data_IF_147532228232
#
_entry.id   IF_147532228232
#
_cell.length_a   1.000
_cell.length_b   1.000
_cell.length_c   1.000
_cell.angle_alpha   90.00
_cell.angle_beta   90.00
_cell.angle_gamma   90.00
#
_symmetry.space_group_name_H-M   'P 1'
#
loop_
_entity.id
_entity.type
_entity.pdbx_description
1 polymer ?
#
# COMPACT_ATOMS: atom_id res chain seq x y z
N UNK A 1 22.90 -19.97 -10.54
CA UNK A 1 21.71 -19.72 -10.80
C UNK A 1 21.53 -18.47 -9.81
N UNK A 2 21.74 -16.85 -10.52
CA UNK A 2 22.13 -16.00 -9.43
C UNK A 2 20.88 -15.66 -8.51
N UNK A 3 21.10 -15.75 -7.30
CA UNK A 3 19.85 -15.18 -6.39
C UNK A 3 20.18 -13.33 -6.35
N UNK A 4 19.10 -13.03 -7.59
CA UNK A 4 18.81 -11.47 -7.65
C UNK A 4 18.10 -10.79 -6.43
N UNK A 5 19.48 -10.42 -5.10
CA UNK A 5 19.14 -10.02 -3.96
C UNK A 5 18.28 -8.50 -4.23
N UNK A 6 16.93 -8.74 -3.26
CA UNK A 6 16.64 -7.34 -3.46
C UNK A 6 17.12 -6.26 -2.70
N UNK A 7 16.91 -5.25 -3.64
CA UNK A 7 18.35 -4.02 -2.77
C UNK A 7 17.32 -3.40 -1.08
N UNK A 8 17.85 -3.54 -0.69
CA UNK A 8 17.24 -3.28 0.79
C UNK A 8 17.73 -1.27 0.60
N UNK A 9 16.67 -0.22 0.62
CA UNK A 9 15.97 1.21 0.61
C UNK A 9 16.21 1.35 1.75
N UNK A 10 17.25 2.25 2.36
CA UNK A 10 17.20 2.90 3.39
C UNK A 10 16.45 4.40 3.54
N UNK A 11 15.71 4.61 4.67
CA UNK A 11 14.93 5.74 4.85
C UNK A 11 16.16 7.08 4.12
N UNK A 12 17.78 7.02 4.21
CA UNK A 12 18.47 8.59 3.68
C UNK A 12 18.33 8.40 2.02
N UNK A 13 17.91 7.40 1.66
CA UNK A 13 18.34 7.30 0.05
C UNK A 13 16.40 7.89 -0.59
N UNK A 14 15.82 7.71 0.41
CA UNK A 14 14.34 8.32 -0.11
C UNK A 14 14.20 9.63 0.15
N UNK A 15 14.95 10.21 -1.12
CA UNK A 15 15.22 11.45 -1.57
C UNK A 15 14.88 11.81 -3.11
N UNK A 16 14.64 12.79 -3.52
CA UNK A 16 14.41 12.87 -5.14
C UNK A 16 15.44 12.82 -5.93
N UNK A 17 17.04 13.11 -5.94
CA UNK A 17 17.82 12.57 -6.14
C UNK A 17 18.10 11.24 -6.32
N UNK A 18 18.10 10.43 -5.45
CA UNK A 18 18.33 9.18 -5.48
C UNK A 18 17.61 8.23 -6.43
N UNK A 19 16.30 8.70 -5.67
CA UNK A 19 15.42 8.23 -6.91
C UNK A 19 15.25 8.15 -8.24
N UNK A 20 15.48 9.63 -8.35
CA UNK A 20 15.34 9.84 -10.01
C UNK A 20 16.46 9.46 -10.60
N UNK A 21 18.03 8.91 -9.96
CA UNK A 21 18.97 8.44 -10.46
C UNK A 21 19.16 6.76 -10.69
N UNK A 22 18.45 6.32 -9.77
CA UNK A 22 18.83 5.15 -9.67
C UNK A 22 17.78 4.33 -9.69
N UNK A 23 16.44 4.71 -9.23
CA UNK A 23 14.61 3.69 -9.07
C UNK A 23 14.56 4.07 -10.16
N UNK A 24 13.92 5.04 -10.83
CA UNK A 24 13.37 5.54 -11.45
C UNK A 24 13.60 4.91 -13.34
N UNK A 25 15.28 5.05 -13.05
CA UNK A 25 15.89 4.54 -14.55
C UNK A 25 15.52 3.05 -15.10
N UNK A 26 15.67 2.43 -13.47
CA UNK A 26 15.20 0.60 -13.67
C UNK A 26 14.58 0.28 -13.98
N UNK A 27 14.93 -0.66 -15.08
CA UNK A 27 13.73 -1.34 -16.13
C UNK A 27 13.14 -2.81 -15.71
N UNK A 28 14.69 -3.00 -15.33
CA UNK A 28 14.71 -5.07 -14.56
C UNK A 28 14.58 -5.07 -12.98
N UNK A 29 14.77 -4.27 -12.05
CA UNK A 29 14.31 -4.54 -10.76
C UNK A 29 12.88 -3.66 -10.66
N UNK A 30 11.95 -3.93 -10.67
CA UNK A 30 10.78 -3.11 -9.77
C UNK A 30 10.28 -3.52 -7.94
N UNK A 31 11.31 -4.45 -7.25
CA UNK A 31 10.74 -4.37 -6.16
C UNK A 31 12.11 -4.65 -5.14
N UNK A 32 11.74 -3.79 -4.10
CA UNK A 32 12.72 -2.98 -2.82
C UNK A 32 12.05 -4.12 -1.47
N UNK A 33 13.53 -3.50 -0.54
CA UNK A 33 13.22 -4.23 0.40
C UNK A 33 12.97 -2.74 1.40
N UNK A 34 12.49 -2.52 2.46
CA UNK A 34 12.39 -1.76 3.57
C UNK A 34 12.06 -1.93 4.95
N UNK A 35 13.42 -1.88 5.75
CA UNK A 35 13.33 -2.07 7.46
C UNK A 35 12.60 -1.09 8.27
N UNK A 36 12.53 -0.02 7.90
CA UNK A 36 11.97 1.24 8.27
C UNK A 36 10.66 1.57 8.22
N UNK A 37 10.07 1.14 9.26
CA UNK A 37 8.82 1.16 9.35
C UNK A 37 7.93 2.42 10.27
N UNK A 38 8.56 3.13 9.64
CA UNK A 38 8.46 4.61 10.39
C UNK A 38 7.38 5.24 9.37
N UNK A 39 6.01 5.93 10.41
CA UNK A 39 4.53 6.88 8.72
C UNK A 39 5.95 7.48 8.20
N UNK A 40 7.06 8.34 8.33
CA UNK A 40 7.63 9.52 7.48
C UNK A 40 7.98 8.45 6.84
N UNK A 41 8.61 7.36 6.71
CA UNK A 41 9.64 6.61 5.83
C UNK A 41 8.44 5.93 4.29
N UNK A 42 6.76 5.34 5.31
CA UNK A 42 6.04 4.94 4.44
C UNK A 42 5.67 5.78 3.23
N UNK A 43 4.76 7.45 4.43
CA UNK A 43 4.65 8.77 3.45
C UNK A 43 5.76 8.51 2.18
N UNK A 44 7.02 8.71 2.42
CA UNK A 44 7.87 9.06 1.33
C UNK A 44 7.85 7.93 0.24
N UNK A 45 7.43 7.15 0.54
CA UNK A 45 7.59 5.62 -0.50
C UNK A 45 6.29 5.91 -1.25
N UNK A 46 4.86 6.23 -0.73
CA UNK A 46 4.18 6.43 -1.56
C UNK A 46 4.46 8.11 -2.37
N UNK A 47 4.71 8.70 -2.04
CA UNK A 47 4.93 9.31 -2.50
C UNK A 47 5.75 10.11 -3.96
N UNK A 48 6.69 9.17 -3.45
CA UNK A 48 7.84 8.77 -4.89
C UNK A 48 7.20 7.82 -5.82
N UNK A 49 5.58 7.71 -5.22
CA UNK A 49 5.00 6.13 -6.50
C UNK A 49 4.98 4.96 -6.04
N UNK A 50 6.26 4.52 -4.86
CA UNK A 50 6.02 3.10 -4.78
C UNK A 50 4.42 2.90 -3.93
N UNK A 51 4.43 1.19 -4.40
CA UNK A 51 3.31 0.79 -3.77
C UNK A 51 4.15 -0.28 -2.81
N UNK A 52 3.33 -0.28 -1.69
CA UNK A 52 4.14 -1.28 -1.11
C UNK A 52 3.12 -2.04 -0.19
N UNK A 53 3.85 -3.50 0.32
CA UNK A 53 2.93 -4.23 0.97
C UNK A 53 4.02 -5.05 1.94
N UNK A 54 4.18 -6.18 2.86
CA UNK A 54 4.75 -6.39 3.93
C UNK A 54 5.00 -8.14 2.84
N UNK A 55 6.21 -8.14 3.99
CA UNK A 55 7.01 -9.73 3.11
C UNK A 55 7.80 -9.82 5.00
N UNK A 56 7.71 -11.18 5.05
CA UNK A 56 8.84 -11.96 6.14
C UNK A 56 9.84 -12.76 5.13
N UNK A 57 11.15 -12.22 5.55
CA UNK A 57 12.14 -12.82 4.83
C UNK A 57 13.34 -13.61 5.88
N UNK A 58 13.82 -14.44 6.00
CA UNK A 58 14.82 -15.25 7.04
C UNK A 58 14.16 -14.54 8.74
N UNK A 59 12.79 -14.74 8.76
CA UNK A 59 12.29 -14.23 10.42
C UNK A 59 12.29 -12.61 10.31
N UNK A 60 12.71 -12.01 9.82
CA UNK A 60 12.83 -10.78 9.70
C UNK A 60 11.68 -9.86 8.82
N UNK A 61 11.21 -8.55 9.24
CA UNK A 61 9.40 -8.10 8.59
C UNK A 61 10.27 -7.29 7.50
N UNK A 62 9.99 -6.95 6.38
CA UNK A 62 10.34 -5.88 5.65
C UNK A 62 9.00 -5.09 5.07
N UNK A 63 8.92 -3.99 5.27
CA UNK A 63 7.71 -3.49 3.93
C UNK A 63 8.77 -4.12 2.37
N UNK A 64 7.67 -4.47 1.44
CA UNK A 64 8.23 -4.72 0.23
C UNK A 64 7.39 -3.33 -0.63
N UNK A 65 8.32 -2.61 -1.08
CA UNK A 65 7.78 -1.00 -1.75
C UNK A 65 8.49 -1.93 -3.35
N UNK A 66 7.15 -1.39 -4.08
CA UNK A 66 7.30 -1.72 -5.54
C UNK A 66 7.19 -0.58 -6.39
N UNK A 67 7.81 -0.27 -7.73
CA UNK A 67 7.79 0.53 -8.36
C UNK A 67 7.17 -0.02 -9.77
N UNK A 68 5.84 -0.06 -10.18
CA UNK A 68 5.08 -1.01 -11.23
C UNK A 68 5.69 0.18 -12.54
N UNK A 69 6.36 -0.82 -13.64
CA UNK A 69 6.21 -0.39 -14.72
C UNK A 69 5.11 0.03 -15.63
N UNK A 70 3.97 -0.66 -15.19
CA UNK A 70 2.64 0.09 -15.40
C UNK A 70 1.35 0.37 -14.31
N UNK A 71 0.79 1.69 -14.18
CA UNK A 71 0.37 1.96 -12.96
C UNK A 71 -1.19 1.46 -13.43
N UNK A 72 -1.78 0.52 -12.49
CA UNK A 72 -3.51 0.34 -13.11
C UNK A 72 -4.47 1.87 -12.32
N UNK A 73 -4.77 2.61 -12.89
CA UNK A 73 -5.39 3.45 -12.45
C UNK A 73 -6.92 3.35 -12.93
N UNK A 74 -7.55 3.76 -11.96
CA UNK A 74 -9.33 3.87 -11.44
C UNK A 74 -9.97 5.40 -12.02
N UNK A 75 -10.32 5.04 -13.67
CA UNK A 75 -10.98 6.54 -13.92
C UNK A 75 -12.93 6.38 -13.24
N UNK A 76 -12.93 7.38 -12.18
CA UNK A 76 -13.83 7.47 -11.44
C UNK A 76 -15.24 7.72 -12.74
N UNK A 77 -14.85 8.68 -13.39
CA UNK A 77 -15.82 9.17 -14.37
C UNK A 77 -16.10 8.07 -15.62
N UNK A 78 -15.52 7.24 -15.92
CA UNK A 78 -15.75 5.88 -16.33
C UNK A 78 -15.98 4.88 -15.77
N UNK A 79 -16.49 4.57 -14.50
CA UNK A 79 -16.84 3.56 -13.97
C UNK A 79 -17.50 2.76 -14.52
N UNK A 80 -17.70 1.50 -14.84
CA UNK A 80 -18.70 0.86 -15.48
C UNK A 80 -19.65 0.38 -14.19
N UNK A 81 -20.59 0.95 -14.15
CA UNK A 81 -21.67 0.30 -13.15
C UNK A 81 -22.83 -0.56 -13.79
N UNK A 82 -23.16 -1.92 -13.93
CA UNK A 82 -23.84 -2.71 -14.37
C UNK A 82 -25.12 -2.37 -13.54
N UNK A 83 -26.53 -3.05 -14.42
CA UNK A 83 -27.75 -2.72 -14.13
C UNK A 83 -27.91 -3.18 -12.80
N UNK A 84 -27.78 -4.56 -12.44
CA UNK A 84 -27.90 -5.38 -11.21
C UNK A 84 -27.01 -4.55 -9.92
N UNK A 85 -26.19 -3.79 -10.25
CA UNK A 85 -25.42 -2.95 -9.26
C UNK A 85 -26.14 -1.48 -8.74
N UNK A 86 -26.51 -0.99 -10.03
CA UNK A 86 -27.62 0.08 -9.55
C UNK A 86 -28.92 0.12 -8.76
N UNK A 87 -29.32 -1.78 -9.81
CA UNK A 87 -30.71 -1.56 -8.28
C UNK A 87 -30.03 -2.33 -7.17
N UNK A 88 -29.06 -2.53 -6.35
CA UNK A 88 -28.68 -3.31 -5.24
C UNK A 88 -28.19 -2.20 -4.58
N UNK A 89 -27.97 -0.85 -5.20
CA UNK A 89 -27.83 0.69 -4.79
C UNK A 89 -29.18 1.23 -4.28
N UNK A 90 -29.97 0.93 -5.10
CA UNK A 90 -31.33 1.95 -4.61
C UNK A 90 -31.82 0.79 -3.44
N UNK A 91 -32.16 -0.59 -3.47
CA UNK A 91 -32.67 -1.11 -2.62
C UNK A 91 -32.19 -0.63 -0.86
N UNK A 92 -31.46 0.25 -0.39
CA UNK A 92 -31.34 0.74 0.71
C UNK A 92 -31.38 -0.36 1.80
N UNK A 93 -30.45 -1.42 1.66
CA UNK A 93 -30.33 -2.84 2.34
C UNK A 93 -29.01 -2.21 3.00
N UNK A 94 -28.05 -1.37 2.01
CA UNK A 94 -26.82 -1.25 2.59
C UNK A 94 -26.34 0.19 3.06
N UNK A 95 -25.82 0.57 3.99
CA UNK A 95 -25.18 1.89 4.23
C UNK A 95 -23.89 2.01 4.21
N UNK A 96 -23.32 2.64 3.22
CA UNK A 96 -21.74 2.88 3.02
C UNK A 96 -21.62 4.05 4.14
N UNK A 97 -20.44 3.31 4.69
CA UNK A 97 -19.33 4.74 5.67
C UNK A 97 -18.15 4.57 5.43
N UNK A 98 -17.51 5.60 5.40
CA UNK A 98 -16.36 6.25 5.57
C UNK A 98 -15.89 6.06 6.42
N UNK A 99 -14.64 5.43 7.00
CA UNK A 99 -13.58 5.43 8.29
C UNK A 99 -14.35 4.93 9.49
N UNK A 100 -15.64 4.27 9.23
CA UNK A 100 -16.33 4.04 10.73
C UNK A 100 -15.97 2.54 11.09
N UNK A 101 -14.88 1.85 10.62
CA UNK A 101 -14.56 0.75 11.69
C UNK A 101 -13.61 0.35 10.57
N UNK A 102 -11.83 1.14 10.60
CA UNK A 102 -10.70 0.71 9.49
C UNK A 102 -10.44 -0.87 10.09
N UNK A 103 -10.24 -1.10 11.61
CA UNK A 103 -9.60 -2.23 11.86
C UNK A 103 -10.59 -3.28 11.47
N UNK A 104 -12.22 -3.64 11.60
CA UNK A 104 -12.64 -4.65 11.15
C UNK A 104 -12.57 -4.71 9.54
N UNK A 105 -12.32 -3.76 8.66
CA UNK A 105 -11.86 -3.82 7.21
C UNK A 105 -10.52 -4.32 7.16
N UNK A 106 -10.07 -4.52 7.79
CA UNK A 106 -8.29 -4.54 7.32
C UNK A 106 -8.61 -6.21 8.25
N UNK A 107 -8.98 -6.32 9.07
CA UNK A 107 -8.99 -8.12 9.88
C UNK A 107 -9.62 -8.85 9.03
N UNK A 108 -10.84 -8.24 7.99
CA UNK A 108 -11.84 -8.98 6.83
C UNK A 108 -10.78 -9.24 5.45
N UNK A 109 -9.87 -8.47 5.60
CA UNK A 109 -8.95 -8.24 4.18
C UNK A 109 -8.20 -9.56 4.46
N UNK A 110 -7.51 -9.50 5.81
CA UNK A 110 -6.25 -10.69 6.15
C UNK A 110 -6.63 -12.15 6.19
N UNK A 111 -8.35 -12.00 6.96
CA UNK A 111 -9.01 -13.35 6.95
C UNK A 111 -9.24 -14.02 5.94
N UNK A 112 -9.49 -12.84 4.93
CA UNK A 112 -10.35 -13.33 3.74
C UNK A 112 -8.94 -14.02 2.35
N UNK A 113 -7.54 -13.93 2.68
CA UNK A 113 -6.68 -14.57 2.12
C UNK A 113 -5.74 -15.04 3.18
N UNK A 114 -5.37 -16.56 2.26
CA UNK A 114 -4.30 -17.41 3.56
C UNK A 114 -3.10 -16.74 3.38
N UNK A 115 -2.59 -16.42 2.77
CA UNK A 115 -1.22 -15.83 2.22
C UNK A 115 -1.58 -14.26 2.54
N UNK A 116 -2.24 -13.76 3.58
CA UNK A 116 -2.16 -12.47 3.40
C UNK A 116 -0.98 -11.45 3.50
N UNK A 117 -0.43 -10.19 2.63
CA UNK A 117 0.15 -9.27 2.44
C UNK A 117 0.31 -8.42 3.77
N UNK A 118 -0.87 -7.99 4.31
CA UNK A 118 -1.63 -7.57 5.65
C UNK A 118 -0.96 -8.62 6.87
N UNK A 119 0.59 -8.27 7.10
CA UNK A 119 1.31 -9.03 8.47
C UNK A 119 0.93 -7.93 9.91
N UNK A 120 1.21 -8.51 11.05
CA UNK A 120 0.67 -7.76 11.94
C UNK A 120 1.21 -6.42 12.40
N UNK A 121 2.79 -5.86 11.83
CA UNK A 121 3.72 -5.09 12.02
C UNK A 121 3.25 -4.09 10.41
N UNK A 122 2.73 -4.83 9.39
CA UNK A 122 2.21 -3.69 8.55
C UNK A 122 0.70 -3.15 9.05
N UNK A 123 -0.29 -4.29 9.44
CA UNK A 123 -1.51 -3.81 10.18
C UNK A 123 -1.23 -2.40 11.47
N UNK A 124 -0.58 -2.56 11.84
CA UNK A 124 -0.26 -1.52 13.05
C UNK A 124 -0.16 -0.20 12.49
N UNK A 125 1.00 -0.20 10.98
CA UNK A 125 1.28 0.54 10.39
C UNK A 125 0.12 1.31 10.04
N UNK A 126 -1.17 0.87 9.40
CA UNK A 126 -1.94 1.10 8.62
C UNK A 126 -2.89 1.58 9.63
N UNK A 127 -3.05 0.87 11.18
CA UNK A 127 -4.02 1.85 11.82
C UNK A 127 -3.37 3.26 12.34
N UNK A 128 -2.42 3.02 12.28
CA UNK A 128 -1.28 4.49 12.96
C UNK A 128 -1.36 5.79 11.93
N UNK A 129 -1.32 5.17 10.63
CA UNK A 129 -1.41 6.33 9.13
C UNK A 129 -3.01 6.62 9.52
N UNK A 130 -3.99 5.27 9.60
CA UNK A 130 -5.89 6.29 9.75
C UNK A 130 -5.49 7.38 10.66
N UNK A 131 -4.65 7.03 12.21
CA UNK A 131 -4.78 7.70 13.08
C UNK A 131 -4.57 9.18 13.31
N UNK A 132 -3.36 9.75 12.20
CA UNK A 132 -2.34 10.58 12.26
C UNK A 132 -3.40 11.79 11.03
N UNK A 133 -4.11 10.71 10.10
CA UNK A 133 -5.32 11.74 9.16
C UNK A 133 -6.57 12.05 10.46
N UNK A 134 -7.11 11.07 11.40
CA UNK A 134 -8.10 12.20 12.05
C UNK A 134 -8.10 13.35 12.77
N UNK A 135 -6.62 13.35 12.83
CA UNK A 135 -6.24 14.61 13.88
C UNK A 135 -5.71 16.20 12.74
N UNK A 136 -5.85 15.23 11.59
CA UNK A 136 -5.04 16.50 10.88
C UNK A 136 -6.70 17.04 9.67
N UNK A 137 -7.26 16.73 10.61
CA UNK A 137 -8.62 16.88 9.42
C UNK A 137 -9.01 18.09 8.90
N UNK A 138 -8.85 17.86 7.43
CA UNK A 138 -8.95 18.80 5.94
C UNK A 138 -8.89 17.98 4.57
N UNK A 139 -10.16 17.16 4.57
CA UNK A 139 -10.67 16.27 3.53
C UNK A 139 -12.02 16.52 4.17
#
# INVERSE_FOLDING_TARGET
>A
MSQDFLYLLSKEQLNKKFISENIYPNKNLNYYLCDDLSLETYIKLCEFGFISTSIILENNFYLLPEIQFEYAILDFNNLHISKKVKTLIKNSEYKFCINRDFKSVLNQIQNYHKDSWIEENYEKLLINLNSLKNNNSNF
#
